data_IF_006010237289
#
_entry.id   IF_006010237289
#
_cell.length_a   1.000
_cell.length_b   1.000
_cell.length_c   1.000
_cell.angle_alpha   90.00
_cell.angle_beta   90.00
_cell.angle_gamma   90.00
#
_symmetry.space_group_name_H-M   'P 1'
#
loop_
_entity.id
_entity.type
_entity.pdbx_description
1 polymer ?
#
# COMPACT_ATOMS: atom_id res chain seq x y z
N UNK A 1 7.87 51.90 48.12
CA UNK A 1 8.15 51.87 45.97
C UNK A 1 6.57 51.67 45.70
N UNK A 2 5.78 52.47 45.00
CA UNK A 2 4.15 52.06 44.36
C UNK A 2 4.23 51.55 42.93
N UNK A 3 3.45 49.96 42.95
CA UNK A 3 3.69 49.27 41.79
C UNK A 3 2.02 50.29 41.28
N UNK A 4 1.64 49.52 40.07
CA UNK A 4 0.72 49.54 39.25
C UNK A 4 0.66 49.02 37.94
N UNK A 5 -0.19 47.93 37.86
CA UNK A 5 -0.51 47.29 36.33
C UNK A 5 -1.69 47.42 35.75
N UNK A 6 -1.70 48.50 34.23
CA UNK A 6 -2.64 48.36 33.42
C UNK A 6 -2.72 47.43 32.81
N UNK A 7 -4.10 47.28 32.13
CA UNK A 7 -4.61 47.08 30.36
C UNK A 7 -5.41 47.78 30.17
N UNK A 8 -5.16 47.98 28.54
CA UNK A 8 -5.75 48.88 27.69
C UNK A 8 -5.46 50.18 28.30
N UNK A 9 -4.72 50.70 28.87
CA UNK A 9 -4.38 52.59 30.06
C UNK A 9 -4.99 52.35 31.01
N UNK A 10 -6.30 51.28 30.95
CA UNK A 10 -6.95 51.87 32.55
C UNK A 10 -6.13 50.78 33.58
N UNK A 11 -5.82 51.33 34.55
CA UNK A 11 -5.78 50.80 35.74
C UNK A 11 -6.23 49.45 35.86
N UNK A 12 -5.76 48.32 36.29
CA UNK A 12 -6.43 46.94 36.57
C UNK A 12 -6.46 46.88 38.16
N UNK A 13 -4.72 47.01 38.64
CA UNK A 13 -4.14 46.50 39.73
C UNK A 13 -3.30 48.18 40.74
N UNK A 14 -3.36 47.92 42.07
CA UNK A 14 -2.14 48.27 42.21
C UNK A 14 -1.36 48.15 43.94
N UNK A 15 -0.07 48.38 44.43
CA UNK A 15 0.42 47.79 44.95
C UNK A 15 1.03 49.21 45.87
N UNK A 16 0.62 49.55 47.16
CA UNK A 16 1.55 50.84 47.94
C UNK A 16 1.45 50.55 49.16
N UNK A 17 2.65 50.71 49.91
CA UNK A 17 2.33 50.30 51.49
C UNK A 17 2.46 48.83 51.58
N UNK A 18 2.37 48.03 50.94
CA UNK A 18 2.27 46.54 50.95
C UNK A 18 0.40 46.16 51.26
N UNK A 19 0.12 47.38 50.72
CA UNK A 19 -1.80 46.99 50.72
C UNK A 19 -1.97 46.89 48.26
N UNK A 20 -2.66 46.10 48.97
CA UNK A 20 -3.17 45.95 47.45
C UNK A 20 -4.45 46.39 46.72
N UNK A 21 -4.65 46.95 45.69
CA UNK A 21 -5.89 47.77 45.88
C UNK A 21 -6.10 46.73 43.71
N UNK A 22 -7.48 46.11 44.06
CA UNK A 22 -8.08 45.77 42.99
C UNK A 22 -9.19 46.97 42.85
N UNK A 23 -8.92 47.73 40.94
CA UNK A 23 -10.06 48.50 40.44
C UNK A 23 -11.06 47.95 39.83
N UNK A 24 -10.42 46.90 38.98
CA UNK A 24 -11.37 45.74 37.96
C UNK A 24 -12.76 45.42 38.66
N UNK A 25 -12.51 45.15 40.82
CA UNK A 25 -13.82 43.95 40.93
C UNK A 25 -13.79 42.95 40.34
N UNK A 26 -12.91 42.15 39.34
CA UNK A 26 -12.75 41.00 38.92
C UNK A 26 -11.87 40.29 39.52
N UNK A 27 -12.55 39.10 40.00
CA UNK A 27 -12.24 38.17 41.17
C UNK A 27 -10.78 37.78 40.35
N UNK A 28 -10.90 37.13 39.12
CA UNK A 28 -9.51 36.44 38.24
C UNK A 28 -8.44 37.39 39.10
N UNK A 29 -8.00 38.69 38.53
CA UNK A 29 -7.09 39.84 38.91
C UNK A 29 -6.83 39.91 40.09
N UNK A 30 -5.64 38.90 40.70
CA UNK A 30 -4.89 38.91 42.12
C UNK A 30 -3.25 39.17 42.15
N UNK A 31 -2.64 39.55 42.59
CA UNK A 31 -1.62 40.44 43.08
C UNK A 31 -0.83 40.02 43.92
N UNK A 32 0.54 39.61 44.19
CA UNK A 32 1.29 38.97 44.90
C UNK A 32 2.20 40.44 45.59
N UNK A 33 2.65 40.50 46.89
CA UNK A 33 3.19 41.07 47.42
C UNK A 33 4.85 41.70 46.62
N UNK A 34 5.30 41.26 46.08
CA UNK A 34 5.92 41.33 45.30
C UNK A 34 5.89 42.19 44.00
N UNK A 35 4.45 42.26 43.72
CA UNK A 35 4.21 43.70 42.41
C UNK A 35 3.71 42.52 41.58
N UNK A 36 3.52 41.47 41.38
CA UNK A 36 3.49 40.33 39.91
C UNK A 36 1.99 40.44 39.82
N UNK A 37 1.74 40.80 38.78
CA UNK A 37 -0.05 40.51 38.23
C UNK A 37 0.13 38.83 38.01
N UNK A 38 -1.52 38.62 38.27
CA UNK A 38 -1.80 37.10 38.55
C UNK A 38 -3.34 37.19 37.86
N UNK A 39 -3.79 36.17 36.81
CA UNK A 39 -4.66 36.09 36.23
C UNK A 39 -5.62 34.62 36.41
N UNK A 40 -6.57 34.56 36.95
CA UNK A 40 -6.52 33.06 37.08
C UNK A 40 -7.86 33.43 36.16
N UNK A 41 -8.34 31.80 36.03
CA UNK A 41 -9.33 31.08 34.85
C UNK A 41 -9.10 32.01 33.66
N UNK A 42 -8.05 32.40 33.18
CA UNK A 42 -7.89 32.93 31.85
C UNK A 42 -9.25 32.95 30.63
N UNK A 43 -9.55 33.72 30.27
CA UNK A 43 -10.53 33.68 29.38
C UNK A 43 -10.09 34.76 27.85
N UNK A 44 -10.64 33.91 26.89
CA UNK A 44 -9.93 35.11 25.62
C UNK A 44 -10.13 36.48 25.07
N UNK A 45 -10.65 37.42 26.51
CA UNK A 45 -10.90 38.98 26.54
C UNK A 45 -10.16 39.41 27.54
N UNK A 46 -9.36 38.22 28.16
CA UNK A 46 -7.67 38.92 28.96
C UNK A 46 -6.35 39.05 28.11
N UNK A 47 -6.95 38.93 26.80
CA UNK A 47 -5.66 39.00 25.72
C UNK A 47 -5.66 40.96 25.74
N UNK A 48 -4.66 41.41 25.41
CA UNK A 48 -4.20 42.71 25.05
C UNK A 48 -3.37 43.26 25.55
N UNK A 49 -2.75 44.48 25.28
CA UNK A 49 -1.78 45.30 26.02
C UNK A 49 -1.90 45.53 27.16
N UNK A 50 -0.93 45.03 28.06
CA UNK A 50 -0.57 45.18 29.34
C UNK A 50 0.26 46.10 29.82
N UNK A 51 0.91 46.78 30.69
CA UNK A 51 1.40 48.05 31.42
C UNK A 51 2.07 47.57 33.10
N UNK A 52 3.32 47.64 33.17
CA UNK A 52 3.57 47.54 34.31
C UNK A 52 4.26 49.42 34.45
N UNK A 53 4.33 49.84 35.53
CA UNK A 53 4.92 51.26 36.23
C UNK A 53 5.13 51.14 37.43
N UNK A 54 6.73 51.63 38.24
CA UNK A 54 6.85 50.96 39.10
C UNK A 54 7.53 52.63 39.56
N UNK A 55 6.59 52.91 40.74
CA UNK A 55 7.45 54.21 41.15
C UNK A 55 8.11 54.24 42.39
N UNK A 56 9.74 54.66 42.53
CA UNK A 56 10.46 54.75 43.97
C UNK A 56 9.25 55.36 45.18
N UNK A 57 9.65 55.60 46.25
CA UNK A 57 9.26 56.37 47.43
C UNK A 57 8.69 57.88 47.03
N UNK A 58 9.38 58.47 46.50
CA UNK A 58 9.36 60.17 45.98
C UNK A 58 8.35 60.59 45.45
N UNK A 59 8.09 58.97 44.48
CA UNK A 59 6.71 59.37 43.40
C UNK A 59 7.52 59.52 42.12
N UNK A 60 8.64 58.77 41.89
CA UNK A 60 9.09 58.90 40.31
C UNK A 60 9.54 58.09 39.96
N UNK A 61 8.86 58.02 38.55
CA UNK A 61 9.20 56.84 37.83
C UNK A 61 10.03 55.96 37.86
N UNK A 62 10.26 54.78 38.29
CA UNK A 62 11.60 54.18 38.53
C UNK A 62 11.87 52.95 36.86
N UNK A 63 10.49 52.22 36.90
CA UNK A 63 10.68 51.11 35.67
C UNK A 63 9.00 52.01 35.27
N UNK A 64 8.94 51.20 33.96
CA UNK A 64 8.05 50.68 32.80
C UNK A 64 8.19 49.54 32.14
N UNK A 65 7.06 48.60 32.13
CA UNK A 65 7.58 47.47 30.75
C UNK A 65 6.23 47.05 30.27
N UNK A 66 6.34 47.25 29.45
CA UNK A 66 5.04 46.63 27.97
C UNK A 66 4.99 45.51 27.80
N UNK A 67 4.03 44.57 28.19
CA UNK A 67 3.77 43.09 27.80
C UNK A 67 2.74 43.22 26.94
N UNK A 68 2.40 41.95 25.54
CA UNK A 68 1.14 41.70 24.83
C UNK A 68 0.57 40.55 25.27
N UNK A 69 -0.43 40.12 25.78
CA UNK A 69 -0.52 38.85 26.32
C UNK A 69 -2.23 38.13 25.13
N UNK A 70 -1.27 36.94 24.22
CA UNK A 70 -2.57 36.41 23.48
C UNK A 70 -2.85 34.98 24.31
N UNK A 71 -4.19 35.36 24.34
CA UNK A 71 -4.94 33.91 25.29
C UNK A 71 -4.99 32.65 24.05
N UNK A 72 -4.40 31.46 23.94
CA UNK A 72 -4.33 30.45 22.97
C UNK A 72 -5.06 29.32 23.73
N UNK A 73 -6.12 28.84 22.77
CA UNK A 73 -6.80 27.61 23.30
C UNK A 73 -5.69 26.32 23.26
N UNK A 74 -5.95 25.07 24.26
CA UNK A 74 -5.09 23.96 24.52
C UNK A 74 -5.29 23.60 22.66
N UNK A 75 -4.05 22.75 22.45
CA UNK A 75 -4.34 22.65 20.69
C UNK A 75 -4.92 21.04 20.67
N UNK A 76 -5.89 20.75 19.84
CA UNK A 76 -6.93 19.52 19.80
C UNK A 76 -5.24 18.25 19.45
N UNK A 77 -5.94 17.47 20.00
CA UNK A 77 -5.08 16.02 19.55
C UNK A 77 -5.45 15.81 18.25
N UNK A 78 -4.33 15.53 17.70
CA UNK A 78 -4.21 15.14 16.09
C UNK A 78 -4.83 13.99 15.94
N UNK A 79 -5.14 13.32 14.63
CA UNK A 79 -5.67 12.17 14.41
C UNK A 79 -4.59 11.76 13.24
N UNK A 80 -4.14 10.32 13.29
CA UNK A 80 -3.30 9.58 12.21
C UNK A 80 -4.00 9.22 11.30
N UNK A 81 -4.49 8.92 9.97
CA UNK A 81 -4.77 8.18 9.18
C UNK A 81 -4.07 7.29 8.13
N UNK A 82 -4.45 6.44 7.74
CA UNK A 82 -3.42 5.94 6.50
C UNK A 82 -3.81 4.97 5.83
N UNK A 83 -3.57 4.62 4.14
CA UNK A 83 -3.99 3.98 3.62
C UNK A 83 -2.81 3.21 2.64
N UNK A 84 -2.86 1.79 2.79
CA UNK A 84 -1.55 0.42 2.12
C UNK A 84 -2.37 0.46 0.78
N UNK A 85 -1.42 0.86 -0.11
CA UNK A 85 -1.75 0.41 -1.72
C UNK A 85 -0.41 -0.80 -1.88
N UNK A 86 -0.15 -1.82 -3.36
CA UNK A 86 0.58 -2.73 -3.80
C UNK A 86 2.11 -2.25 -2.86
N UNK A 87 2.91 -1.08 -3.46
CA UNK A 87 3.60 -0.44 -2.86
C UNK A 87 4.07 0.72 -2.34
N UNK A 88 2.71 1.21 -1.59
CA UNK A 88 2.61 2.35 -1.75
C UNK A 88 2.02 2.70 -0.46
N UNK A 89 2.34 3.42 0.51
CA UNK A 89 1.70 4.16 1.47
C UNK A 89 1.59 5.66 1.70
N UNK A 90 0.40 6.07 1.79
CA UNK A 90 -0.30 7.44 2.33
C UNK A 90 -0.50 7.21 3.51
N UNK A 91 0.39 8.10 4.14
CA UNK A 91 -0.10 8.40 5.65
C UNK A 91 -0.46 9.73 5.73
N UNK A 92 -1.88 10.21 6.29
CA UNK A 92 -2.54 11.99 6.49
C UNK A 92 -2.61 11.67 8.36
N UNK A 93 -2.13 12.65 8.54
CA UNK A 93 -2.34 13.98 9.66
C UNK A 93 -3.17 14.47 9.87
N UNK A 94 -4.16 15.01 10.15
CA UNK A 94 -4.80 16.12 10.73
C UNK A 94 -5.25 16.11 11.98
N UNK A 95 -5.89 17.66 12.06
CA UNK A 95 -5.83 18.13 13.58
C UNK A 95 -6.98 19.71 13.09
N UNK A 96 -8.19 19.63 13.88
CA UNK A 96 -8.74 20.68 13.69
C UNK A 96 -8.70 21.97 14.78
N UNK A 97 -7.68 22.94 14.22
CA UNK A 97 -7.49 24.05 15.32
C UNK A 97 -7.37 25.06 14.63
N UNK A 98 -8.45 26.01 15.35
CA UNK A 98 -8.81 27.66 15.14
C UNK A 98 -7.63 28.84 15.24
N UNK A 99 -7.46 27.97 16.31
CA UNK A 99 -5.44 29.24 16.76
C UNK A 99 -4.48 28.62 16.23
N UNK A 100 -3.57 29.73 15.83
CA UNK A 100 -2.57 29.85 15.07
C UNK A 100 -1.45 27.98 15.82
N UNK A 101 -1.43 27.20 15.33
CA UNK A 101 -0.40 25.95 14.98
C UNK A 101 0.45 25.66 14.41
N UNK A 102 1.38 25.30 15.07
CA UNK A 102 2.46 24.59 13.53
C UNK A 102 1.98 22.83 13.86
N UNK A 103 2.03 22.00 13.02
CA UNK A 103 1.82 20.82 12.53
C UNK A 103 2.96 19.36 11.99
N UNK A 104 3.34 18.89 12.39
CA UNK A 104 4.58 17.81 11.94
C UNK A 104 4.35 16.99 12.40
N UNK A 105 4.60 15.77 11.15
CA UNK A 105 4.52 14.76 10.51
C UNK A 105 6.41 13.60 10.92
N UNK A 106 6.04 13.09 12.07
CA UNK A 106 8.17 12.85 11.84
C UNK A 106 7.88 11.02 11.46
N UNK A 107 8.71 9.97 11.35
CA UNK A 107 8.53 8.70 10.98
C UNK A 107 10.10 8.38 11.79
N UNK A 108 10.15 7.66 12.52
CA UNK A 108 11.19 7.10 13.44
C UNK A 108 12.04 8.32 13.91
N UNK A 109 10.99 9.19 14.63
CA UNK A 109 11.75 10.95 15.20
C UNK A 109 12.13 11.64 14.25
N UNK A 110 12.27 11.44 12.88
CA UNK A 110 12.43 12.50 11.69
C UNK A 110 11.33 12.76 11.21
N UNK A 111 11.74 13.99 10.86
CA UNK A 111 10.61 15.17 10.10
C UNK A 111 10.67 13.93 8.62
N UNK A 112 9.11 14.03 8.04
CA UNK A 112 8.99 13.16 7.10
C UNK A 112 9.53 14.49 5.44
N UNK A 113 9.81 14.44 4.52
CA UNK A 113 9.77 14.79 3.07
C UNK A 113 8.78 15.45 2.74
N UNK A 114 8.65 16.87 2.29
CA UNK A 114 7.61 17.27 2.00
C UNK A 114 6.79 17.82 3.07
N UNK A 115 7.27 18.16 4.43
CA UNK A 115 6.26 18.46 5.95
C UNK A 115 5.71 19.82 5.98
N UNK A 116 5.07 20.08 4.89
CA UNK A 116 4.21 21.02 4.70
C UNK A 116 2.91 21.42 4.57
N UNK A 117 2.29 21.72 6.00
CA UNK A 117 0.71 21.30 6.28
C UNK A 117 0.30 22.24 5.16
N UNK A 118 -1.17 21.74 4.65
CA UNK A 118 -2.20 22.44 4.51
C UNK A 118 -3.10 23.31 5.62
N UNK A 119 -3.33 24.01 5.06
CA UNK A 119 -4.81 24.68 5.92
C UNK A 119 -5.77 24.95 5.15
N UNK A 120 -7.23 24.79 5.62
CA UNK A 120 -8.14 25.17 5.34
C UNK A 120 -9.10 24.95 6.35
N UNK A 121 -10.51 26.38 6.44
CA UNK A 121 -11.32 26.46 7.46
C UNK A 121 -11.10 25.62 8.91
N UNK A 122 -9.66 25.91 9.34
CA UNK A 122 -9.27 25.31 10.84
C UNK A 122 -9.07 23.94 10.79
N UNK A 123 -8.83 23.43 9.51
CA UNK A 123 -7.94 22.69 9.50
C UNK A 123 -6.61 22.51 9.12
N UNK A 124 -6.02 21.98 10.10
CA UNK A 124 -4.46 21.51 9.33
C UNK A 124 -4.31 19.97 9.05
N UNK A 125 -3.63 19.88 8.21
CA UNK A 125 -3.03 18.75 7.45
C UNK A 125 -1.77 18.61 6.70
N UNK A 126 -1.37 17.45 7.02
CA UNK A 126 0.09 17.07 6.42
C UNK A 126 -0.25 15.73 5.60
N UNK A 127 0.01 15.48 4.29
CA UNK A 127 -0.21 14.08 3.74
C UNK A 127 1.35 13.80 3.24
N UNK A 128 1.53 12.44 3.28
CA UNK A 128 3.08 11.74 3.26
C UNK A 128 2.97 10.73 2.40
N UNK A 129 3.38 10.55 1.40
CA UNK A 129 3.25 8.88 0.43
C UNK A 129 4.73 8.76 0.48
N UNK A 130 5.14 7.13 0.68
CA UNK A 130 6.12 6.85 0.57
C UNK A 130 5.76 4.89 -0.29
N UNK A 131 6.63 5.26 -0.91
CA UNK A 131 7.07 3.86 -1.88
C UNK A 131 8.11 3.19 -0.88
N UNK A 132 8.06 1.57 -1.56
CA UNK A 132 8.71 0.83 -0.95
C UNK A 132 9.34 0.43 0.37
N UNK A 133 8.50 1.14 1.59
CA UNK A 133 8.53 0.77 2.46
C UNK A 133 8.71 -0.70 3.68
N UNK A 134 9.99 -1.07 4.49
CA UNK A 134 9.49 -2.08 5.22
C UNK A 134 9.02 -1.56 5.78
N UNK A 135 7.82 -2.28 6.79
CA UNK A 135 6.72 -2.55 7.48
C UNK A 135 6.94 -3.29 8.95
N UNK A 136 6.56 -3.51 10.45
CA UNK A 136 6.12 -2.18 10.65
C UNK A 136 7.20 -0.75 10.68
N UNK A 137 6.38 0.51 10.58
CA UNK A 137 6.76 1.56 10.34
C UNK A 137 6.60 2.66 11.67
N UNK A 138 6.62 3.48 12.61
CA UNK A 138 6.27 4.24 13.57
C UNK A 138 5.92 5.78 12.97
N UNK A 139 4.93 6.22 13.39
CA UNK A 139 5.44 8.10 12.74
C UNK A 139 4.47 8.31 13.80
N UNK A 140 4.48 9.81 14.58
CA UNK A 140 3.83 10.70 15.32
C UNK A 140 3.81 11.61 14.45
N UNK A 141 2.73 12.76 14.98
CA UNK A 141 2.51 13.70 14.30
C UNK A 141 1.97 14.66 15.56
N UNK A 142 2.79 15.76 15.98
CA UNK A 142 2.95 16.61 17.03
C UNK A 142 2.18 18.30 15.85
N UNK A 143 1.31 18.30 17.19
CA UNK A 143 0.42 19.72 16.88
C UNK A 143 0.96 20.79 18.40
N UNK A 144 1.48 21.50 18.07
CA UNK A 144 2.18 22.88 18.90
C UNK A 144 1.70 24.33 18.90
N UNK A 145 1.17 25.27 19.55
CA UNK A 145 1.02 25.93 19.86
C UNK A 145 1.57 26.97 20.91
N UNK A 146 2.12 28.14 21.23
CA UNK A 146 2.80 28.43 22.55
C UNK A 146 1.83 28.34 23.88
N UNK A 147 1.07 27.46 23.91
CA UNK A 147 0.27 27.31 25.09
C UNK A 147 0.49 26.03 25.39
N UNK A 148 0.54 24.98 24.57
CA UNK A 148 0.83 23.45 24.62
C UNK A 148 1.21 22.88 23.31
N UNK A 149 1.34 21.20 23.82
CA UNK A 149 2.13 20.62 22.55
C UNK A 149 1.39 18.95 22.80
N UNK A 150 0.50 18.70 21.84
CA UNK A 150 0.27 17.03 21.91
C UNK A 150 0.93 16.27 20.63
N UNK A 151 0.92 14.97 21.16
CA UNK A 151 1.98 14.30 19.79
C UNK A 151 0.95 12.75 20.16
N UNK A 152 0.65 12.27 19.02
CA UNK A 152 0.27 10.93 18.82
C UNK A 152 0.66 10.17 17.93
N UNK A 153 1.19 8.68 18.86
CA UNK A 153 2.21 7.87 18.11
C UNK A 153 1.45 6.73 17.13
N UNK A 154 1.54 6.22 16.17
CA UNK A 154 0.71 5.28 15.51
C UNK A 154 2.31 4.45 14.70
N UNK A 155 2.24 2.93 15.12
CA UNK A 155 2.97 2.33 13.98
C UNK A 155 1.75 1.72 13.20
N UNK A 156 2.52 1.66 11.97
CA UNK A 156 1.60 1.44 10.51
C UNK A 156 2.25 0.08 10.35
N UNK A 157 1.26 -1.11 10.10
CA UNK A 157 1.50 -2.27 9.46
C UNK A 157 0.56 -2.50 8.04
N UNK A 158 1.25 -2.68 7.24
CA UNK A 158 -0.01 -2.86 5.88
C UNK A 158 0.37 -4.39 5.49
N UNK A 159 0.37 -5.13 5.26
CA UNK A 159 0.02 -6.66 5.04
C UNK A 159 0.80 -6.77 3.52
N UNK A 160 1.54 -7.68 3.45
CA UNK A 160 2.23 -7.57 2.13
C UNK A 160 0.97 -8.39 1.61
N UNK A 161 0.38 -7.17 0.11
CA UNK A 161 -0.39 -7.78 -0.88
C UNK A 161 -0.40 -9.06 -1.71
N UNK A 162 0.35 -9.90 -1.30
CA UNK A 162 1.16 -10.79 -1.79
C UNK A 162 0.46 -12.10 -2.15
N UNK A 163 0.36 -12.41 -0.87
CA UNK A 163 -0.64 -13.79 -0.38
C UNK A 163 -1.34 -14.03 -1.06
N UNK A 164 -2.23 -12.94 -1.71
CA UNK A 164 -3.15 -13.47 -2.78
C UNK A 164 -2.49 -13.86 -3.95
N UNK A 165 -1.68 -13.27 -4.94
CA UNK A 165 -1.27 -13.44 -5.97
C UNK A 165 -0.56 -14.76 -5.79
N UNK A 166 -0.09 -15.46 -4.70
CA UNK A 166 0.87 -17.15 -4.67
C UNK A 166 -0.49 -17.87 -4.18
N UNK A 167 -1.65 -17.67 -3.98
CA UNK A 167 -2.45 -18.21 -3.92
C UNK A 167 -3.14 -18.44 -5.37
N UNK A 168 -2.86 -17.59 -6.07
CA UNK A 168 -4.08 -17.82 -6.97
C UNK A 168 -2.96 -17.96 -8.01
N UNK A 169 -1.53 -17.99 -7.93
CA UNK A 169 -0.27 -19.12 -8.83
C UNK A 169 -1.10 -20.29 -8.92
N UNK A 170 -0.84 -20.68 -6.95
CA UNK A 170 -0.95 -21.98 -6.69
C UNK A 170 -2.23 -22.93 -7.54
N UNK A 171 -3.21 -22.07 -7.25
CA UNK A 171 -4.32 -22.54 -7.98
C UNK A 171 -4.54 -22.49 -9.74
N UNK A 172 -4.01 -21.38 -10.18
CA UNK A 172 -3.57 -21.94 -12.16
C UNK A 172 -3.04 -22.84 -12.28
N UNK A 173 -1.86 -23.21 -11.65
CA UNK A 173 -0.93 -23.82 -11.79
C UNK A 173 -1.14 -25.27 -11.81
N UNK A 174 -1.64 -25.67 -10.18
CA UNK A 174 -2.54 -26.91 -9.72
C UNK A 174 -3.42 -27.35 -10.92
N UNK A 175 -4.63 -26.56 -10.97
CA UNK A 175 -5.20 -26.49 -11.81
C UNK A 175 -4.73 -26.90 -13.71
N UNK A 176 -3.89 -26.78 -14.22
CA UNK A 176 -3.19 -26.77 -15.93
C UNK A 176 -2.65 -27.92 -15.45
N UNK A 177 -1.95 -28.24 -14.31
CA UNK A 177 -1.36 -29.53 -14.09
C UNK A 177 -2.21 -31.22 -14.12
N UNK A 178 -3.84 -30.62 -13.57
CA UNK A 178 -4.62 -31.65 -13.16
C UNK A 178 -5.06 -31.87 -14.76
N UNK A 179 -5.65 -30.66 -15.58
CA UNK A 179 -6.12 -30.71 -16.73
C UNK A 179 -5.35 -31.31 -17.58
N UNK A 180 -3.90 -31.53 -17.54
CA UNK A 180 -2.79 -32.16 -18.53
C UNK A 180 -2.65 -33.26 -18.38
N UNK A 181 -2.76 -33.93 -16.99
CA UNK A 181 -3.30 -35.22 -16.67
C UNK A 181 -4.34 -35.56 -17.08
N UNK A 182 -5.51 -35.39 -16.68
CA UNK A 182 -6.86 -35.52 -16.93
C UNK A 182 -7.01 -36.51 -18.63
N UNK A 183 -6.46 -35.26 -19.78
CA UNK A 183 -6.37 -35.33 -21.13
C UNK A 183 -5.59 -36.74 -21.32
N UNK A 184 -4.27 -36.55 -20.58
CA UNK A 184 -3.72 -37.67 -20.81
C UNK A 184 -4.30 -38.87 -20.67
N UNK A 185 -5.16 -38.95 -19.67
CA UNK A 185 -5.74 -40.10 -19.13
C UNK A 185 -6.91 -40.59 -19.69
N UNK A 186 -7.44 -39.56 -20.59
CA UNK A 186 -8.73 -39.38 -21.72
C UNK A 186 -8.12 -39.95 -23.05
N UNK A 187 -6.96 -39.67 -23.53
CA UNK A 187 -6.02 -40.21 -24.85
C UNK A 187 -5.63 -41.88 -24.00
N UNK A 188 -5.46 -41.77 -22.93
CA UNK A 188 -4.72 -43.59 -22.97
C UNK A 188 -6.28 -44.29 -22.46
N UNK A 189 -7.52 -43.39 -22.04
CA UNK A 189 -8.51 -44.42 -22.80
C UNK A 189 -9.17 -44.80 -23.90
N UNK A 190 -9.18 -43.97 -23.91
CA UNK A 190 -9.73 -43.91 -25.90
C UNK A 190 -8.81 -44.57 -26.58
N UNK A 191 -6.87 -44.55 -26.48
CA UNK A 191 -6.47 -45.86 -27.21
C UNK A 191 -6.22 -47.19 -26.66
N UNK A 192 -6.58 -47.29 -25.40
CA UNK A 192 -6.78 -48.71 -24.70
C UNK A 192 -8.03 -49.03 -25.36
N UNK A 193 -9.15 -48.53 -25.29
CA UNK A 193 -10.64 -49.16 -25.74
C UNK A 193 -10.56 -49.01 -27.41
N UNK A 194 -9.76 -48.53 -27.95
CA UNK A 194 -9.21 -48.79 -29.33
C UNK A 194 -8.96 -50.40 -29.51
N UNK A 195 -7.60 -50.30 -28.74
CA UNK A 195 -6.46 -51.35 -29.37
C UNK A 195 -7.71 -52.62 -28.68
N UNK A 196 -8.20 -52.49 -27.39
CA UNK A 196 -9.35 -53.92 -27.37
C UNK A 196 -9.86 -54.37 -28.31
N UNK A 197 -10.86 -53.26 -28.93
CA UNK A 197 -11.45 -53.50 -30.09
C UNK A 197 -10.51 -53.90 -31.32
N UNK A 198 -9.50 -53.45 -31.83
CA UNK A 198 -8.78 -54.21 -32.66
C UNK A 198 -8.23 -55.59 -32.65
N UNK A 199 -8.00 -55.62 -31.06
CA UNK A 199 -7.74 -56.72 -30.67
C UNK A 199 -8.97 -58.55 -30.87
N UNK A 200 -10.42 -57.65 -30.69
CA UNK A 200 -11.68 -58.29 -30.70
C UNK A 200 -11.63 -58.61 -32.45
N UNK A 201 -11.70 -57.85 -32.96
CA UNK A 201 -11.72 -57.59 -34.72
C UNK A 201 -10.80 -58.60 -35.26
N UNK A 202 -9.69 -58.57 -34.52
CA UNK A 202 -8.78 -59.38 -35.28
C UNK A 202 -8.96 -60.56 -35.01
N UNK A 203 -9.63 -61.31 -33.75
CA UNK A 203 -9.94 -62.85 -33.12
C UNK A 203 -10.96 -63.01 -33.83
N UNK A 204 -12.45 -62.13 -34.43
CA UNK A 204 -13.44 -62.61 -35.11
C UNK A 204 -13.07 -62.53 -36.29
N UNK A 205 -12.03 -62.11 -37.12
CA UNK A 205 -11.62 -62.47 -38.23
C UNK A 205 -10.57 -63.80 -38.28
N UNK A 206 -9.47 -63.91 -37.61
CA UNK A 206 -9.50 -65.32 -37.59
C UNK A 206 -10.09 -66.38 -37.45
N UNK A 207 -11.39 -65.98 -36.60
CA UNK A 207 -12.42 -67.49 -36.41
C UNK A 207 -12.93 -67.73 -37.84
N UNK A 208 -13.13 -66.55 -38.49
CA UNK A 208 -13.88 -66.67 -39.92
C UNK A 208 -13.23 -67.31 -40.88
N UNK A 209 -11.49 -66.51 -40.50
CA UNK A 209 -10.53 -67.16 -41.97
C UNK A 209 -10.55 -69.19 -41.71
N UNK A 210 -10.55 -69.35 -40.22
CA UNK A 210 -10.46 -70.64 -39.58
C UNK A 210 -11.17 -71.39 -40.36
N UNK A 211 -12.95 -70.71 -40.45
CA UNK A 211 -14.14 -71.57 -40.64
C UNK A 211 -14.16 -71.45 -42.49
N UNK A 212 -13.75 -70.25 -43.11
CA UNK A 212 -13.51 -70.79 -44.48
C UNK A 212 -12.22 -71.76 -45.05
N UNK A 213 -11.30 -72.11 -44.33
CA UNK A 213 -10.36 -73.33 -44.09
C UNK A 213 -10.79 -74.37 -44.03
N UNK A 214 -11.98 -75.12 -43.26
CA UNK A 214 -12.47 -76.27 -43.01
C UNK A 214 -13.39 -76.34 -44.25
N UNK A 215 -13.99 -75.36 -45.05
CA UNK A 215 -15.24 -75.27 -45.96
C UNK A 215 -14.17 -75.62 -47.37
N UNK A 216 -13.26 -74.76 -47.39
CA UNK A 216 -12.22 -75.42 -48.65
C UNK A 216 -11.52 -76.82 -48.63
N UNK A 217 -11.34 -77.26 -47.39
CA UNK A 217 -10.76 -78.51 -47.12
C UNK A 217 -11.81 -79.71 -47.05
N UNK A 218 -12.98 -79.67 -47.86
CA UNK A 218 -14.51 -80.03 -48.02
C UNK A 218 -14.17 -80.20 -49.97
N UNK A 219 -13.21 -79.78 -50.61
CA UNK A 219 -14.00 -79.35 -52.34
C UNK A 219 -12.81 -80.50 -53.33
N UNK A 220 -12.99 -81.03 -53.41
CA UNK A 220 -12.12 -82.31 -54.30
C UNK A 220 -11.64 -81.04 -55.76
N UNK A 221 -11.21 -81.97 -56.29
CA UNK A 221 -9.82 -81.36 -57.25
C UNK A 221 -9.80 -82.01 -58.62
N UNK A 222 -10.21 -81.56 -59.48
CA UNK A 222 -9.89 -82.26 -60.97
C UNK A 222 -8.58 -82.43 -61.56
N UNK A 223 -8.54 -83.39 -62.43
CA UNK A 223 -6.96 -83.67 -62.42
C UNK A 223 -6.24 -82.58 -64.06
N UNK A 224 -5.13 -82.35 -64.04
CA UNK A 224 -4.56 -81.92 -65.25
C UNK A 224 -4.20 -82.66 -65.77
N UNK A 225 -4.38 -82.10 -67.39
CA UNK A 225 -3.59 -82.34 -68.74
C UNK A 225 -2.19 -81.96 -68.89
N UNK A 226 -1.25 -82.51 -69.40
CA UNK A 226 0.06 -81.56 -69.78
C UNK A 226 -0.03 -80.71 -71.20
N UNK A 227 1.13 -80.13 -71.32
CA UNK A 227 2.02 -79.87 -72.35
C UNK A 227 2.87 -78.57 -72.61
N UNK A 228 4.69 -79.02 -72.76
CA UNK A 228 5.30 -77.65 -73.04
C UNK A 228 5.84 -77.80 -74.56
N UNK A 229 6.13 -76.50 -74.88
CA UNK A 229 7.56 -76.11 -74.87
C UNK A 229 8.45 -74.60 -74.83
N UNK A 230 8.97 -74.30 -74.30
CA UNK A 230 10.73 -73.44 -74.58
C UNK A 230 10.65 -72.18 -75.50
N UNK A 231 10.98 -71.07 -75.29
CA UNK A 231 11.95 -70.58 -75.28
C UNK A 231 12.66 -68.81 -74.89
N UNK A 232 13.42 -68.48 -73.89
CA UNK A 232 14.60 -67.77 -73.67
C UNK A 232 14.44 -65.98 -74.52
N UNK A 233 15.42 -64.87 -74.37
CA UNK A 233 15.70 -64.33 -73.38
C UNK A 233 15.84 -62.96 -72.94
N UNK A 234 16.86 -62.33 -72.14
CA UNK A 234 17.52 -61.35 -71.79
C UNK A 234 16.78 -59.65 -71.95
N UNK A 235 16.60 -58.05 -71.29
CA UNK A 235 18.38 -58.73 -71.30
C UNK A 235 18.33 -57.09 -69.82
N UNK A 236 19.29 -56.83 -69.03
CA UNK A 236 19.78 -55.23 -68.45
C UNK A 236 19.22 -54.35 -68.47
N UNK A 237 19.17 -52.99 -67.76
CA UNK A 237 19.82 -52.41 -66.55
C UNK A 237 20.07 -51.31 -66.27
N UNK A 238 20.35 -50.65 -64.70
CA UNK A 238 19.80 -49.74 -63.87
C UNK A 238 20.47 -48.41 -64.35
N UNK A 239 20.75 -47.22 -64.00
CA UNK A 239 21.09 -46.38 -63.02
C UNK A 239 20.07 -45.53 -62.31
N UNK A 240 20.62 -45.07 -61.58
CA UNK A 240 19.95 -43.83 -60.67
C UNK A 240 21.32 -42.89 -60.68
N UNK A 241 20.44 -41.38 -59.84
CA UNK A 241 21.44 -40.35 -58.85
C UNK A 241 20.26 -39.62 -58.90
N UNK A 242 20.44 -39.16 -56.97
CA UNK A 242 21.18 -38.63 -56.20
C UNK A 242 21.00 -37.09 -56.19
N UNK A 243 21.41 -36.29 -55.36
CA UNK A 243 20.41 -35.88 -54.16
C UNK A 243 20.61 -33.75 -54.13
N UNK A 244 19.42 -33.48 -53.43
CA UNK A 244 19.63 -32.02 -52.65
C UNK A 244 20.91 -31.21 -52.54
N UNK A 245 20.54 -29.50 -52.49
CA UNK A 245 20.30 -29.21 -51.03
C UNK A 245 19.92 -27.63 -51.01
N UNK A 246 19.98 -26.46 -50.26
CA UNK A 246 18.96 -25.92 -49.47
C UNK A 246 19.08 -24.46 -49.45
N UNK A 247 18.45 -24.01 -48.39
CA UNK A 247 18.32 -22.48 -47.94
C UNK A 247 17.03 -21.35 -48.78
N UNK A 248 16.37 -20.39 -47.62
CA UNK A 248 17.29 -19.74 -46.32
C UNK A 248 16.13 -19.31 -45.64
N UNK A 249 16.53 -18.37 -44.00
CA UNK A 249 15.47 -18.02 -43.15
C UNK A 249 15.32 -16.39 -43.37
N UNK A 250 14.47 -15.47 -42.63
CA UNK A 250 14.35 -14.39 -42.94
C UNK A 250 13.88 -13.37 -41.31
N UNK A 251 14.67 -12.65 -40.89
CA UNK A 251 14.70 -11.25 -39.99
C UNK A 251 15.50 -10.08 -40.10
N UNK A 252 14.79 -8.85 -40.02
CA UNK A 252 15.15 -7.81 -38.98
C UNK A 252 13.86 -6.68 -39.26
N UNK A 253 14.11 -6.23 -38.26
CA UNK A 253 14.37 -5.67 -37.05
C UNK A 253 13.62 -4.12 -36.30
N UNK A 254 13.44 -3.96 -35.15
CA UNK A 254 12.52 -3.26 -34.22
C UNK A 254 12.92 -1.25 -34.17
N UNK A 255 12.37 -0.39 -34.13
CA UNK A 255 12.07 0.56 -33.71
C UNK A 255 10.75 0.91 -33.94
N UNK A 256 10.62 2.41 -32.82
CA UNK A 256 11.38 3.03 -31.33
C UNK A 256 10.19 2.16 -30.39
#
# INVERSE_FOLDING_TARGET
>A
DEIRWYKDNSVIMKLKNNDITNYMKKEAYNMSQNGTLQIHRLVKEDSGNYKVQVYNVEGKLKMEKNFHLIIQDHVSKPKITWTCSKKTVKVICEVNQTDKASIHLLQNNKAVPGNKPASANGKLKIEFTYRNTTFPAKFQCEVKNDADKKTVEQEIRCSELGSLDIVLILSIAGGAVFFVIFLALLIYCIRKKRAERYDEEEEERSMQNQKMSDELKYRDLPQVPAHAPQRQPRQQQRPAPQPHPPHQAKLPQPRP
#
